data_IF_492867377768
#
_entry.id   IF_492867377768
#
_cell.length_a   1.000
_cell.length_b   1.000
_cell.length_c   1.000
_cell.angle_alpha   90.00
_cell.angle_beta   90.00
_cell.angle_gamma   90.00
#
_symmetry.space_group_name_H-M   'P 1'
#
loop_
_entity.id
_entity.type
_entity.pdbx_description
1 polymer ?
#
# COMPACT_ATOMS: atom_id res chain seq x y z
N UNK A 1 13.60 4.67 -19.17
CA UNK A 1 12.34 4.24 -20.32
C UNK A 1 11.41 4.50 -19.95
N UNK A 2 11.24 5.00 -20.50
CA UNK A 2 9.61 6.04 -19.81
C UNK A 2 8.48 5.34 -19.68
N UNK A 3 8.22 5.13 -18.42
CA UNK A 3 6.69 4.54 -18.14
C UNK A 3 5.82 5.39 -17.59
N UNK A 4 5.80 6.64 -16.94
CA UNK A 4 5.27 7.56 -17.10
C UNK A 4 4.36 8.13 -17.79
N UNK A 5 4.73 8.55 -18.80
CA UNK A 5 3.60 9.00 -19.90
C UNK A 5 2.60 8.49 -20.49
N UNK A 6 3.28 7.04 -20.86
CA UNK A 6 2.37 6.39 -21.25
C UNK A 6 1.39 5.99 -20.23
N UNK A 7 1.75 5.40 -19.18
CA UNK A 7 0.38 5.34 -18.21
C UNK A 7 -0.50 6.08 -17.86
N UNK A 8 -0.03 7.60 -18.33
CA UNK A 8 -1.11 8.65 -17.83
C UNK A 8 -2.19 8.84 -19.43
N UNK A 9 -1.54 8.73 -20.00
CA UNK A 9 -2.63 8.60 -21.34
C UNK A 9 -3.39 7.37 -21.47
N UNK A 10 -2.93 6.24 -21.08
CA UNK A 10 -3.77 4.80 -21.20
C UNK A 10 -5.18 5.12 -19.80
N UNK A 11 -4.58 5.97 -18.93
CA UNK A 11 -5.66 6.11 -17.63
C UNK A 11 -6.53 6.95 -17.82
N UNK A 12 -6.23 7.93 -18.64
CA UNK A 12 -7.04 8.99 -19.32
C UNK A 12 -8.43 8.67 -19.23
N UNK A 13 -8.81 7.33 -20.20
CA UNK A 13 -9.81 6.89 -20.16
C UNK A 13 -10.48 6.25 -18.76
N UNK A 14 -12.12 6.88 -18.72
CA UNK A 14 -12.63 6.73 -17.35
C UNK A 14 -12.56 5.00 -17.21
N UNK A 15 -13.10 4.31 -18.14
CA UNK A 15 -13.07 2.95 -17.95
C UNK A 15 -11.83 2.47 -17.56
N UNK A 16 -10.97 2.77 -18.40
CA UNK A 16 -9.18 2.00 -17.61
C UNK A 16 -8.74 2.22 -16.66
N UNK A 17 -8.94 4.03 -16.09
CA UNK A 17 -8.85 4.30 -14.55
C UNK A 17 -9.84 3.55 -13.29
N UNK A 18 -10.80 3.12 -13.99
CA UNK A 18 -12.18 2.38 -12.92
C UNK A 18 -11.70 1.43 -12.69
N UNK A 19 -11.03 0.24 -14.10
CA UNK A 19 -10.46 -1.45 -14.08
C UNK A 19 -9.65 -1.45 -12.77
N UNK A 20 -8.61 0.22 -13.07
CA UNK A 20 -7.55 0.19 -12.53
C UNK A 20 -7.40 0.52 -10.63
N UNK A 21 -8.59 1.13 -10.53
CA UNK A 21 -8.75 1.41 -9.37
C UNK A 21 -9.38 -0.19 -8.40
N UNK A 22 -10.04 -0.76 -9.36
CA UNK A 22 -10.50 -2.14 -9.08
C UNK A 22 -9.67 -2.80 -8.89
N UNK A 23 -9.02 -2.99 -9.50
CA UNK A 23 -7.58 -4.12 -8.92
C UNK A 23 -6.83 -3.66 -8.24
N UNK A 24 -6.60 -2.21 -8.28
CA UNK A 24 -5.68 -1.70 -6.84
C UNK A 24 -6.55 -2.02 -5.30
N UNK A 25 -8.15 -2.07 -5.51
CA UNK A 25 -8.26 -2.58 -4.30
C UNK A 25 -8.49 -4.26 -3.65
N UNK A 26 -8.57 -5.09 -5.10
CA UNK A 26 -8.76 -6.39 -4.98
C UNK A 26 -6.83 -6.67 -4.54
N UNK A 27 -7.03 -7.39 -3.81
CA UNK A 27 -5.68 -8.28 -3.29
C UNK A 27 -5.26 -9.14 -3.60
N UNK A 28 -6.21 -9.74 -4.76
CA UNK A 28 -6.33 -11.28 -5.66
C UNK A 28 -6.21 -11.00 -6.80
N UNK A 29 -5.69 -11.40 -7.57
CA UNK A 29 -5.95 -12.10 -8.97
C UNK A 29 -7.87 -11.89 -9.35
N UNK A 30 -8.36 -11.30 -9.80
CA UNK A 30 -9.90 -11.32 -10.13
C UNK A 30 -10.53 -11.05 -12.12
N UNK A 31 -11.02 -12.65 -11.97
CA UNK A 31 -11.50 -12.57 -13.51
C UNK A 31 -12.52 -11.58 -14.34
N UNK A 32 -12.28 -11.51 -15.20
CA UNK A 32 -12.86 -10.49 -16.72
C UNK A 32 -14.48 -9.95 -15.93
N UNK A 33 -14.19 -11.27 -16.10
CA UNK A 33 -16.39 -11.39 -16.05
C UNK A 33 -16.46 -10.57 -14.57
N UNK A 34 -15.86 -10.54 -13.52
CA UNK A 34 -15.99 -9.98 -12.07
C UNK A 34 -16.08 -8.75 -12.52
N UNK A 35 -14.54 -8.15 -13.33
CA UNK A 35 -15.05 -6.57 -13.61
C UNK A 35 -15.32 -6.47 -14.52
N UNK A 36 -16.32 -6.78 -15.29
CA UNK A 36 -17.72 -6.68 -16.33
C UNK A 36 -19.10 -6.72 -15.22
N UNK A 37 -18.96 -7.66 -14.29
CA UNK A 37 -20.26 -7.38 -13.85
C UNK A 37 -19.83 -5.80 -12.81
N UNK A 38 -19.07 -5.14 -12.07
CA UNK A 38 -18.55 -4.29 -11.14
C UNK A 38 -18.66 -3.16 -12.39
N UNK A 39 -18.75 -3.01 -13.55
CA UNK A 39 -18.46 -2.24 -14.28
C UNK A 39 -20.08 -1.77 -15.41
N UNK A 40 -20.58 -3.00 -14.43
CA UNK A 40 -22.26 -2.99 -15.95
C UNK A 40 -21.72 -3.04 -17.43
N UNK A 41 -20.18 -3.27 -17.87
CA UNK A 41 -19.87 -3.92 -18.96
C UNK A 41 -20.17 -5.24 -19.49
N UNK A 42 -20.17 -5.37 -20.68
CA UNK A 42 -19.80 -6.90 -21.30
C UNK A 42 -18.44 -7.31 -21.50
N UNK A 43 -18.51 -8.59 -21.11
CA UNK A 43 -16.80 -8.78 -20.84
C UNK A 43 -15.70 -8.77 -22.11
N UNK A 44 -16.24 -8.74 -23.16
CA UNK A 44 -15.78 -8.52 -24.15
C UNK A 44 -15.05 -6.86 -24.48
N UNK A 45 -15.72 -6.15 -23.98
CA UNK A 45 -15.16 -4.69 -23.89
C UNK A 45 -14.12 -4.45 -22.68
N UNK A 46 -14.34 -4.97 -21.65
CA UNK A 46 -13.65 -5.06 -20.65
C UNK A 46 -12.45 -5.47 -21.01
N UNK A 47 -12.54 -6.38 -21.80
CA UNK A 47 -11.03 -7.41 -22.46
C UNK A 47 -10.17 -6.45 -23.09
N UNK A 48 -10.74 -5.67 -24.08
CA UNK A 48 -10.06 -5.07 -24.57
C UNK A 48 -9.91 -3.59 -24.05
N UNK A 49 -9.95 -2.98 -23.01
CA UNK A 49 -9.24 -2.32 -22.05
C UNK A 49 -8.19 -3.31 -21.00
N UNK A 50 -8.38 -3.77 -21.19
CA UNK A 50 -7.64 -4.62 -20.13
C UNK A 50 -6.43 -5.18 -20.71
N UNK A 51 -6.67 -5.57 -22.26
CA UNK A 51 -4.97 -5.84 -23.44
C UNK A 51 -4.69 -4.58 -23.91
N UNK A 52 -5.06 -3.36 -23.84
CA UNK A 52 -4.39 -2.24 -23.67
C UNK A 52 -3.26 -1.79 -22.66
N UNK A 53 -4.20 -2.07 -20.87
CA UNK A 53 -3.57 -1.99 -19.97
C UNK A 53 -2.40 -3.19 -19.89
N UNK A 54 -2.31 -4.02 -20.04
CA UNK A 54 -1.17 -5.23 -20.17
C UNK A 54 0.02 -4.58 -21.41
N UNK A 55 -0.21 -4.43 -22.41
CA UNK A 55 0.36 -4.10 -23.91
C UNK A 55 1.14 -2.68 -22.97
N UNK A 56 0.64 -1.44 -21.82
CA UNK A 56 0.89 -0.61 -21.28
C UNK A 56 2.05 -0.82 -20.31
N UNK A 57 1.64 -2.36 -19.86
CA UNK A 57 2.63 -2.70 -18.71
C UNK A 57 1.81 -2.06 -17.45
N UNK A 58 0.55 -1.76 -17.06
CA UNK A 58 -0.43 -1.73 -16.00
C UNK A 58 -0.89 -2.60 -15.34
N UNK A 59 -1.49 -4.41 -15.91
CA UNK A 59 -1.77 -5.19 -15.38
C UNK A 59 -0.84 -6.49 -16.33
N UNK A 60 -1.00 -7.60 -15.46
CA UNK A 60 -0.40 -8.99 -15.37
C UNK A 60 -1.79 -9.56 -15.95
N UNK A 61 -1.65 -10.41 -16.69
CA UNK A 61 -2.98 -11.29 -16.86
C UNK A 61 -2.11 -13.19 -16.81
N UNK A 62 -2.90 -13.22 -15.93
CA UNK A 62 -3.16 -15.29 -15.58
C UNK A 62 -4.11 -15.99 -15.94
N UNK A 63 -3.18 -16.94 -16.71
CA UNK A 63 -4.16 -18.29 -16.95
C UNK A 63 -4.54 -18.95 -15.99
N UNK A 64 -5.83 -19.03 -14.88
CA UNK A 64 -6.17 -20.13 -14.39
C UNK A 64 -6.51 -21.34 -15.42
N UNK A 65 -5.69 -22.52 -14.91
CA UNK A 65 -5.92 -23.68 -15.09
C UNK A 65 -6.37 -25.06 -14.49
N UNK A 66 -6.99 -24.50 -13.34
CA UNK A 66 -7.35 -25.62 -11.96
C UNK A 66 -8.40 -25.83 -12.02
N UNK A 67 -9.75 -25.26 -12.97
CA UNK A 67 -10.63 -25.86 -12.96
C UNK A 67 -11.18 -26.54 -14.43
N UNK A 68 -12.56 -27.48 -14.14
CA UNK A 68 -13.37 -28.12 -14.96
C UNK A 68 -13.93 -27.14 -15.89
N UNK A 69 -13.46 -26.87 -17.35
CA UNK A 69 -14.12 -26.12 -18.15
C UNK A 69 -12.71 -24.90 -18.91
N UNK A 70 -13.16 -23.85 -19.85
CA UNK A 70 -12.64 -23.08 -20.34
C UNK A 70 -11.28 -22.63 -19.36
N UNK A 71 -10.35 -22.12 -19.88
CA UNK A 71 -8.96 -21.36 -18.99
C UNK A 71 -9.68 -20.32 -19.17
N UNK A 72 -9.79 -19.59 -17.76
CA UNK A 72 -10.33 -17.82 -17.54
C UNK A 72 -8.87 -17.47 -17.13
N UNK A 73 -9.06 -16.36 -17.75
CA UNK A 73 -8.10 -15.39 -17.66
C UNK A 73 -7.79 -14.09 -16.37
N UNK A 74 -7.48 -14.48 -15.80
CA UNK A 74 -7.30 -13.44 -14.23
C UNK A 74 -6.67 -12.37 -14.67
N UNK A 75 -6.82 -11.40 -13.76
CA UNK A 75 -6.14 -10.18 -13.92
C UNK A 75 -5.58 -9.05 -12.26
N UNK A 76 -4.26 -8.89 -12.26
CA UNK A 76 -4.30 -8.22 -11.11
C UNK A 76 -3.22 -7.11 -11.56
N UNK A 77 -2.65 -5.74 -10.96
CA UNK A 77 -2.05 -4.87 -11.59
C UNK A 77 -0.55 -5.60 -11.16
N UNK A 78 0.39 -5.08 -12.60
CA UNK A 78 1.73 -5.20 -12.69
C UNK A 78 2.11 -4.59 -11.21
N UNK A 79 3.45 -5.29 -10.75
CA UNK A 79 4.28 -4.75 -9.37
C UNK A 79 4.13 -3.12 -10.26
N UNK A 80 4.88 -2.68 -11.00
CA UNK A 80 5.59 -1.77 -11.24
C UNK A 80 4.37 -0.40 -11.08
N UNK A 81 3.27 -1.08 -11.30
CA UNK A 81 2.19 -0.08 -11.50
C UNK A 81 0.99 0.09 -10.41
N UNK A 82 1.51 -0.67 -9.36
CA UNK A 82 0.83 -0.35 -8.02
C UNK A 82 0.97 0.71 -7.45
N UNK A 83 0.24 1.61 -6.67
CA UNK A 83 0.06 2.71 -5.72
C UNK A 83 1.65 2.10 -4.88
N UNK A 84 2.54 3.42 -4.78
CA UNK A 84 4.19 3.70 -5.12
C UNK A 84 4.89 2.81 -5.71
N UNK A 85 4.17 2.12 -6.53
CA UNK A 85 5.30 1.51 -7.56
C UNK A 85 6.20 -0.02 -6.81
N UNK A 86 7.12 -0.59 -7.80
CA UNK A 86 8.61 -1.31 -7.72
C UNK A 86 9.70 -0.31 -7.73
N UNK A 87 10.46 -0.21 -6.77
CA UNK A 87 11.58 0.62 -7.63
C UNK A 87 12.82 -0.37 -8.34
N UNK A 88 13.02 0.29 -8.80
CA UNK A 88 14.13 -0.23 -10.37
C UNK A 88 15.01 -1.56 -9.15
N UNK A 89 14.88 -2.21 -9.55
CA UNK A 89 15.79 -3.67 -9.18
C UNK A 89 16.89 -3.63 -8.45
N UNK A 90 17.95 -2.82 -8.65
CA UNK A 90 18.98 -2.64 -7.73
C UNK A 90 19.01 -1.97 -6.42
N UNK A 91 17.89 -1.16 -6.65
CA UNK A 91 17.68 -0.75 -5.71
C UNK A 91 16.69 -1.55 -4.28
N UNK A 92 15.61 -2.50 -4.84
CA UNK A 92 15.12 -3.52 -3.98
C UNK A 92 16.12 -4.33 -3.55
N UNK A 93 16.92 -4.57 -4.32
CA UNK A 93 18.06 -6.44 -4.06
C UNK A 93 19.23 -5.22 -2.66
N UNK A 94 19.36 -3.62 -3.07
CA UNK A 94 20.07 -3.32 -1.93
C UNK A 94 19.50 -3.11 -0.61
N UNK A 95 18.64 -2.81 -0.31
CA UNK A 95 17.20 -3.09 1.05
C UNK A 95 17.13 -3.89 1.25
N UNK A 96 17.11 -5.83 0.65
CA UNK A 96 16.59 -6.58 0.71
C UNK A 96 18.12 -7.09 1.49
N UNK A 97 19.54 -6.70 0.74
CA UNK A 97 20.44 -7.21 1.58
C UNK A 97 21.03 -6.46 2.69
N UNK A 98 20.71 -5.03 2.77
CA UNK A 98 20.41 -4.28 4.20
C UNK A 98 19.92 -4.72 4.98
N UNK A 99 18.74 -5.04 5.09
CA UNK A 99 17.36 -5.92 5.87
C UNK A 99 18.00 -7.17 6.49
N UNK A 100 19.12 -8.39 5.27
CA UNK A 100 19.39 -9.34 6.15
C UNK A 100 20.54 -8.98 6.53
N UNK A 101 21.49 -7.60 6.20
CA UNK A 101 22.70 -8.02 7.21
C UNK A 101 22.19 -6.85 8.54
N UNK A 102 21.18 -6.22 8.31
CA UNK A 102 20.82 -5.60 9.78
C UNK A 102 20.79 -6.41 10.91
N UNK A 103 21.40 -6.15 12.25
CA UNK A 103 20.64 -7.10 13.01
C UNK A 103 19.66 -6.90 14.00
N UNK A 104 18.68 -8.12 14.60
CA UNK A 104 17.72 -7.89 15.09
C UNK A 104 17.32 -7.72 16.44
N UNK A 105 18.92 -7.42 17.03
CA UNK A 105 19.27 -7.44 18.04
C UNK A 105 18.08 -5.79 18.98
N UNK A 106 17.95 -5.90 20.68
CA UNK A 106 16.58 -5.01 20.89
C UNK A 106 17.39 -3.88 20.98
N UNK A 107 19.07 -3.24 20.93
CA UNK A 107 19.30 -1.74 20.68
C UNK A 107 19.45 -1.69 19.34
N UNK A 108 19.29 -2.54 18.33
CA UNK A 108 19.25 -2.61 16.96
C UNK A 108 18.19 -2.00 16.22
N UNK A 109 16.72 -2.94 16.79
CA UNK A 109 15.10 -2.29 16.80
C UNK A 109 14.60 -1.21 17.06
N UNK A 110 15.39 -0.79 18.17
CA UNK A 110 14.96 0.45 18.75
C UNK A 110 15.60 1.66 17.86
N UNK A 111 16.99 1.56 17.82
CA UNK A 111 17.64 2.31 16.93
C UNK A 111 16.75 2.37 15.52
N UNK A 112 16.26 1.48 14.72
CA UNK A 112 15.97 1.35 13.44
C UNK A 112 14.01 1.80 13.46
N UNK A 113 13.45 1.90 15.06
CA UNK A 113 12.24 2.08 14.63
C UNK A 113 12.70 4.03 15.09
N UNK A 114 13.37 4.26 15.83
CA UNK A 114 14.12 5.91 15.94
C UNK A 114 14.15 6.33 14.58
N UNK A 115 14.45 5.69 13.67
CA UNK A 115 15.19 6.34 12.41
C UNK A 115 13.54 6.34 11.18
N UNK A 116 13.06 5.16 11.41
CA UNK A 116 11.75 5.06 11.16
C UNK A 116 10.72 6.36 11.63
N UNK A 117 10.75 6.73 13.06
CA UNK A 117 9.82 8.26 13.65
C UNK A 117 10.39 9.18 12.78
N UNK A 118 11.85 9.60 12.61
CA UNK A 118 11.99 10.77 11.60
C UNK A 118 11.96 10.85 10.70
N UNK A 119 12.13 9.58 10.15
CA UNK A 119 11.66 9.70 8.24
C UNK A 119 10.01 10.17 8.77
N UNK A 120 9.34 9.43 9.09
CA UNK A 120 7.45 9.59 9.49
C UNK A 120 7.36 10.99 9.68
N UNK A 121 7.95 11.62 10.41
CA UNK A 121 7.89 13.18 10.84
C UNK A 121 8.44 14.33 9.51
N UNK A 122 9.05 13.55 8.72
CA UNK A 122 9.79 14.45 7.87
C UNK A 122 9.31 14.11 6.54
N UNK A 123 8.42 13.29 6.29
CA UNK A 123 7.30 13.12 5.25
C UNK A 123 5.82 13.50 5.68
N UNK A 124 5.25 13.23 6.56
CA UNK A 124 4.44 14.27 7.61
C UNK A 124 4.42 15.76 7.59
N UNK A 125 5.48 16.36 7.58
CA UNK A 125 5.69 18.00 7.53
C UNK A 125 5.53 18.61 5.95
N UNK A 126 5.90 17.20 4.90
CA UNK A 126 5.81 17.57 3.64
C UNK A 126 4.53 17.36 2.90
N UNK A 127 3.85 16.54 3.68
CA UNK A 127 2.62 16.03 3.48
C UNK A 127 1.62 17.24 3.94
N UNK A 128 1.49 17.98 4.97
CA UNK A 128 0.88 19.37 4.81
C UNK A 128 -0.70 18.82 4.41
N UNK A 129 -1.96 18.51 5.56
CA UNK A 129 -2.95 18.53 5.28
C UNK A 129 -3.76 19.79 4.95
N UNK A 130 -4.82 19.83 4.10
CA UNK A 130 -5.44 21.27 4.02
C UNK A 130 -6.27 21.60 5.22
N UNK A 131 -6.08 20.45 6.18
CA UNK A 131 -6.96 21.28 7.47
C UNK A 131 -8.57 20.73 7.34
N UNK A 132 -8.95 19.87 6.16
CA UNK A 132 -10.30 19.37 5.86
C UNK A 132 -10.37 18.29 6.24
N UNK A 133 -9.58 17.02 6.53
CA UNK A 133 -9.06 15.83 5.97
C UNK A 133 -9.71 15.27 7.94
N UNK A 134 -10.35 14.46 8.28
CA UNK A 134 -9.87 13.48 9.53
C UNK A 134 -8.50 12.83 9.73
N UNK A 135 -8.27 12.82 11.22
CA UNK A 135 -7.16 12.00 11.33
C UNK A 135 -6.74 11.07 10.79
N UNK A 136 -8.12 10.13 10.29
CA UNK A 136 -7.76 8.96 9.57
C UNK A 136 -7.63 8.71 8.22
N UNK A 137 -7.96 10.15 7.56
CA UNK A 137 -8.07 10.15 6.56
C UNK A 137 -6.45 11.23 6.20
N UNK A 138 -5.83 11.40 6.85
CA UNK A 138 -4.78 12.49 6.27
C UNK A 138 -3.68 11.54 6.52
N UNK A 139 -3.58 10.27 7.70
CA UNK A 139 -2.65 8.94 7.70
C UNK A 139 -3.01 8.32 6.97
N UNK A 140 -4.08 7.93 6.04
CA UNK A 140 -4.54 6.89 4.69
C UNK A 140 -3.73 7.66 3.45
N UNK A 141 -4.29 8.89 3.13
CA UNK A 141 -3.55 9.02 2.24
C UNK A 141 -2.05 9.12 2.06
N UNK A 142 -1.55 9.84 3.22
CA UNK A 142 0.03 9.84 3.40
C UNK A 142 0.77 8.49 3.11
N UNK A 143 -0.09 7.49 3.73
CA UNK A 143 0.07 5.59 3.67
C UNK A 143 0.25 5.29 2.08
N UNK A 144 -1.17 5.87 1.42
CA UNK A 144 -1.23 5.79 -0.20
C UNK A 144 0.18 5.76 -0.99
N UNK A 145 0.65 7.28 -0.79
CA UNK A 145 1.84 7.91 -1.74
C UNK A 145 3.10 6.97 -1.17
N UNK A 146 3.38 6.41 0.31
CA UNK A 146 4.35 5.04 0.23
C UNK A 146 3.98 3.89 -0.32
N UNK A 147 2.62 3.39 -0.86
CA UNK A 147 2.34 2.56 -1.81
C UNK A 147 1.46 1.44 -0.85
N UNK A 148 1.25 1.75 0.36
CA UNK A 148 0.32 0.88 1.33
C UNK A 148 -1.42 1.30 0.89
N UNK A 149 -1.75 0.14 1.12
CA UNK A 149 -3.44 0.29 0.45
C UNK A 149 -4.24 0.43 1.85
N UNK A 150 -4.28 1.74 2.64
CA UNK A 150 -4.56 1.69 3.60
C UNK A 150 -6.48 2.08 3.80
N UNK A 151 -6.91 1.20 4.68
CA UNK A 151 -8.72 0.97 4.85
C UNK A 151 -8.68 1.37 6.16
N UNK A 152 -9.46 2.66 6.45
CA UNK A 152 -10.39 2.97 7.78
C UNK A 152 -11.18 2.04 8.01
N UNK A 153 -11.02 0.99 9.25
CA UNK A 153 -12.13 0.06 10.05
C UNK A 153 -12.67 0.48 10.79
N UNK A 154 -12.45 0.98 11.57
CA UNK A 154 -12.70 2.07 12.74
C UNK A 154 -12.62 3.35 13.20
N UNK A 155 -13.77 4.10 13.45
CA UNK A 155 -13.56 5.93 13.46
C UNK A 155 -13.81 6.24 14.69
N UNK A 156 -13.50 6.94 15.67
CA UNK A 156 -14.62 7.46 16.89
C UNK A 156 -13.62 8.78 17.44
N UNK A 157 -13.73 10.11 18.15
CA UNK A 157 -13.15 10.54 18.69
C UNK A 157 -12.11 10.68 19.52
N UNK A 158 -12.31 8.88 20.17
CA UNK A 158 -11.13 8.66 21.15
C UNK A 158 -9.81 8.14 20.37
N UNK A 159 -10.20 7.34 18.79
CA UNK A 159 -9.26 6.52 17.97
C UNK A 159 -9.80 6.32 17.02
N UNK A 160 -8.66 5.78 15.94
CA UNK A 160 -9.42 4.81 14.79
C UNK A 160 -8.41 3.95 14.20
N UNK A 161 -8.33 2.99 13.76
CA UNK A 161 -8.12 1.37 13.10
C UNK A 161 -7.78 1.28 11.69
N UNK A 162 -6.94 1.32 11.15
CA UNK A 162 -6.41 1.09 9.98
C UNK A 162 -6.03 0.02 9.44
N UNK A 163 -6.49 -0.42 8.43
CA UNK A 163 -5.58 -2.27 7.80
C UNK A 163 -5.06 -1.90 6.52
N UNK A 164 -4.25 -2.63 6.30
CA UNK A 164 -3.12 -2.40 5.06
C UNK A 164 -3.38 -3.39 4.34
N UNK A 165 -4.09 -2.75 3.01
CA UNK A 165 -3.95 -3.86 1.96
C UNK A 165 -2.90 -4.41 1.46
N UNK A 166 -1.74 -3.41 1.36
CA UNK A 166 -0.40 -4.16 0.69
C UNK A 166 0.69 -3.62 1.22
N UNK A 167 1.85 -4.48 1.63
CA UNK A 167 3.01 -4.51 1.71
C UNK A 167 3.65 -4.01 0.46
N UNK A 168 4.49 -2.47 0.72
CA UNK A 168 5.34 -2.26 -0.67
C UNK A 168 6.76 -2.96 -0.71
N UNK A 169 7.00 -3.06 1.23
CA UNK A 169 8.14 -3.34 1.68
C UNK A 169 8.51 -5.15 1.62
N UNK A 170 7.45 -6.05 1.11
CA UNK A 170 7.28 -7.61 1.23
C UNK A 170 8.48 -8.06 0.71
N UNK A 171 9.24 -7.77 -0.07
CA UNK A 171 10.84 -8.69 -0.63
C UNK A 171 11.77 -8.21 0.66
N UNK A 172 11.89 -6.84 1.33
CA UNK A 172 12.56 -6.71 1.92
C UNK A 172 11.96 -7.49 3.15
N UNK A 173 11.06 -7.39 4.00
CA UNK A 173 10.34 -8.30 5.11
C UNK A 173 10.58 -9.38 4.87
N UNK A 174 10.42 -10.67 3.87
CA UNK A 174 10.79 -11.83 3.64
C UNK A 174 12.24 -11.71 4.06
N UNK A 175 13.50 -10.99 4.13
CA UNK A 175 14.79 -10.93 4.64
C UNK A 175 15.08 -10.80 6.11
N UNK A 176 13.89 -9.86 6.85
CA UNK A 176 13.76 -9.28 7.94
C UNK A 176 12.78 -8.89 8.49
N UNK A 177 11.80 -9.32 8.82
CA UNK A 177 10.48 -8.94 9.40
C UNK A 177 10.98 -7.96 10.55
N UNK A 178 11.42 -8.62 11.82
CA UNK A 178 11.67 -7.23 12.64
C UNK A 178 12.18 -5.91 12.36
N UNK A 179 13.22 -6.22 11.59
CA UNK A 179 13.47 -5.03 11.39
C UNK A 179 12.88 -4.12 10.31
N UNK A 180 11.85 -4.33 8.82
CA UNK A 180 11.29 -3.59 8.78
C UNK A 180 10.34 -2.98 8.90
N UNK A 181 9.47 -4.19 9.41
CA UNK A 181 8.26 -3.85 10.46
C UNK A 181 8.40 -2.75 11.50
N UNK A 182 9.62 -2.88 12.41
CA UNK A 182 10.34 -2.11 13.32
C UNK A 182 10.38 -0.47 12.24
N UNK A 183 11.37 -0.29 11.23
CA UNK A 183 11.10 1.11 10.52
C UNK A 183 9.70 1.37 10.38
N UNK A 184 8.45 0.04 9.51
CA UNK A 184 7.39 0.92 9.55
C UNK A 184 6.58 1.33 10.48
N UNK A 185 7.02 0.36 11.50
CA UNK A 185 6.00 0.86 13.12
C UNK A 185 6.46 2.73 13.23
N UNK A 186 7.78 2.87 13.09
CA UNK A 186 8.56 4.26 13.61
C UNK A 186 7.99 4.99 12.50
N UNK A 187 8.10 4.86 10.94
CA UNK A 187 7.49 5.72 10.28
C UNK A 187 5.95 6.01 10.52
N UNK A 188 5.26 5.04 10.67
CA UNK A 188 3.56 5.34 11.36
C UNK A 188 3.29 6.59 12.21
N UNK A 189 4.46 5.90 13.50
CA UNK A 189 4.54 6.39 14.22
C UNK A 189 5.11 8.42 14.48
N UNK A 190 5.59 8.13 14.01
CA UNK A 190 6.53 9.61 13.40
C UNK A 190 5.33 10.47 12.41
N UNK A 191 4.51 9.97 11.72
CA UNK A 191 3.74 10.50 10.61
C UNK A 191 2.26 10.99 11.57
N UNK A 192 2.05 10.23 12.57
CA UNK A 192 1.00 11.10 13.35
C UNK A 192 1.29 11.60 14.11
N UNK A 193 2.73 11.92 14.80
CA UNK A 193 3.19 13.31 15.46
C UNK A 193 3.33 14.56 14.96
N UNK A 194 3.01 14.22 13.45
CA UNK A 194 3.20 15.55 12.17
C UNK A 194 1.86 16.14 12.14
N UNK A 195 1.41 15.10 11.87
CA UNK A 195 -0.17 15.06 10.72
C UNK A 195 -1.35 15.17 11.97
N UNK A 196 -1.03 14.52 13.20
CA UNK A 196 -2.19 14.59 13.97
C UNK A 196 -1.54 14.93 15.53
N UNK A 197 -1.03 15.76 15.90
CA UNK A 197 -0.31 15.21 17.28
C UNK A 197 -1.55 15.35 18.32
N UNK A 198 -2.06 15.43 18.25
CA UNK A 198 -3.62 15.24 19.01
C UNK A 198 -3.87 13.37 18.94
N UNK A 199 -2.68 12.69 18.43
CA UNK A 199 -2.97 11.17 18.52
C UNK A 199 -1.47 10.73 18.21
N UNK A 200 -1.30 9.37 19.17
CA UNK A 200 -0.16 8.51 19.40
C UNK A 200 -0.48 7.18 18.46
N UNK A 201 0.33 6.31 18.29
CA UNK A 201 0.14 5.37 17.61
C UNK A 201 0.12 4.61 18.71
N UNK A 202 -1.03 3.27 19.23
CA UNK A 202 -1.37 2.46 20.75
C UNK A 202 -0.77 0.91 19.72
N UNK A 203 -0.94 0.83 18.53
CA UNK A 203 -0.75 -0.80 17.89
C UNK A 203 -0.08 0.00 16.93
N UNK A 204 0.68 -1.81 16.44
CA UNK A 204 0.63 -1.85 15.28
C UNK A 204 1.36 -3.74 14.76
N UNK A 205 0.14 -3.98 14.55
CA UNK A 205 -0.10 -5.63 14.05
C UNK A 205 0.80 -6.04 12.96
N UNK A 206 2.00 -6.43 12.36
CA UNK A 206 2.36 -6.59 11.54
C UNK A 206 1.80 -8.06 10.98
N UNK A 207 1.49 -8.55 9.43
CA UNK A 207 0.98 -9.83 9.47
C UNK A 207 1.72 -10.42 7.96
N UNK A 208 1.30 -11.56 7.47
CA UNK A 208 2.51 -12.09 6.20
C UNK A 208 2.16 -11.00 5.42
N UNK A 209 3.38 -10.67 4.77
CA UNK A 209 3.47 -9.75 3.64
C UNK A 209 3.26 -9.83 2.47
N UNK A 210 2.76 -11.84 2.30
CA UNK A 210 1.92 -11.76 0.58
C UNK A 210 0.47 -11.90 0.93
N UNK A 211 0.13 -11.63 2.58
CA UNK A 211 -1.31 -11.21 2.22
C UNK A 211 -2.22 -10.34 2.60
N UNK A 212 -1.09 -9.60 3.43
CA UNK A 212 -1.40 -8.22 3.86
C UNK A 212 -2.04 -7.76 5.14
N UNK A 213 -2.63 -6.95 5.41
CA UNK A 213 -3.44 -6.90 6.43
C UNK A 213 -2.98 -6.29 7.17
N UNK A 214 -1.98 -5.80 8.00
CA UNK A 214 -1.09 -5.26 9.02
C UNK A 214 -2.16 -4.18 9.93
N UNK A 215 -2.07 -3.92 10.77
CA UNK A 215 -3.38 -3.40 11.43
C UNK A 215 -2.24 -2.38 12.43
N UNK A 216 -3.02 -0.51 12.40
CA UNK A 216 -2.81 -0.02 12.82
C UNK A 216 -3.94 0.60 13.78
N UNK A 217 -3.37 0.66 14.66
CA UNK A 217 -4.37 1.61 16.15
C UNK A 217 -3.91 2.73 16.26
N UNK A 218 -4.59 3.75 16.13
CA UNK A 218 -3.99 5.04 16.77
C UNK A 218 -5.29 5.60 17.46
N UNK A 219 -4.62 5.97 18.59
CA UNK A 219 -5.79 6.53 19.85
C UNK A 219 -5.58 8.53 20.16
N UNK A 220 -6.56 9.17 20.47
CA UNK A 220 -6.05 10.12 21.25
C UNK A 220 -5.37 10.14 22.35
N UNK A 221 -4.46 11.18 22.22
CA UNK A 221 -3.29 11.69 23.40
C UNK A 221 -4.55 12.54 24.61
N UNK A 222 -5.22 11.59 25.72
CA UNK A 222 -5.83 12.31 26.33
C UNK A 222 -4.51 12.70 27.48
N UNK A 223 -4.55 14.77 26.90
CA UNK A 223 -3.87 15.34 27.95
C UNK A 223 -3.80 15.51 29.26
N UNK A 224 -2.94 15.06 30.03
CA UNK A 224 -2.85 15.35 31.79
C UNK A 224 -2.90 16.59 31.98
N UNK A 225 -4.27 17.43 32.62
CA UNK A 225 -4.10 19.00 32.72
C UNK A 225 -2.61 18.76 34.02
N UNK A 226 -2.09 19.74 32.92
CA UNK A 226 -0.77 20.57 34.47
C UNK A 226 -1.85 20.96 35.13
#
# INVERSE_FOLDING_TARGET
MDLPEKSDAVLSQPTRARIFELLAESARPVPTTWLADQLGLHPNGVRAHLDRMLQAGLVERRRDAAGRGRPRDEWTLSPDARPGGSPPTAYSDLVRWLARAYPAGTESLRRIEAVGREAGRDAGRKAAPDGSSSPAEALAVTLTAFGFQPRVTGESDEGFTCCLGNCPYREAVHENQLVVCGLHRGLTGGLLETLEPGFRLEGFEPRDPDEAGCVITAIRQTGEPC
#
